data_IF_882528383124
#
_entry.id   IF_882528383124
#
_cell.length_a   1.000
_cell.length_b   1.000
_cell.length_c   1.000
_cell.angle_alpha   90.00
_cell.angle_beta   90.00
_cell.angle_gamma   90.00
#
_symmetry.space_group_name_H-M   'P 1'
#
loop_
_entity.id
_entity.type
_entity.pdbx_description
1 polymer ?
#
# COMPACT_ATOMS: atom_id res chain seq x y z
N UNK A 1 15.92 -54.92 -35.12
CA UNK A 1 16.16 -54.44 -33.66
C UNK A 1 16.84 -52.88 -33.92
N UNK A 2 15.58 -52.09 -33.43
CA UNK A 2 15.95 -50.81 -33.32
C UNK A 2 15.52 -50.83 -31.96
N UNK A 3 16.91 -49.67 -31.08
CA UNK A 3 16.70 -49.70 -29.94
C UNK A 3 16.35 -48.26 -29.98
N UNK A 4 14.85 -47.67 -29.20
CA UNK A 4 14.21 -46.92 -29.03
C UNK A 4 15.24 -46.18 -27.74
N UNK A 5 15.64 -44.93 -27.65
CA UNK A 5 16.51 -44.13 -26.93
C UNK A 5 15.09 -43.70 -26.19
N UNK A 6 14.70 -43.39 -25.12
CA UNK A 6 13.77 -42.21 -24.09
C UNK A 6 14.68 -41.70 -23.45
N UNK A 7 14.52 -40.29 -23.62
CA UNK A 7 15.37 -39.40 -23.43
C UNK A 7 14.22 -38.68 -22.32
N UNK A 8 14.91 -39.13 -20.83
CA UNK A 8 13.80 -38.74 -19.67
C UNK A 8 14.17 -36.87 -19.94
N UNK A 9 13.30 -36.19 -20.18
CA UNK A 9 13.63 -34.55 -19.80
C UNK A 9 13.55 -35.04 -18.36
N UNK A 10 15.00 -34.45 -17.32
CA UNK A 10 14.53 -34.35 -15.69
C UNK A 10 14.75 -32.57 -15.89
N UNK A 11 12.95 -32.31 -15.84
CA UNK A 11 13.23 -30.81 -15.28
C UNK A 11 14.62 -30.66 -14.60
N UNK A 12 15.42 -29.99 -14.26
CA UNK A 12 16.22 -29.29 -13.20
C UNK A 12 15.48 -27.76 -13.34
N UNK A 13 14.75 -27.84 -12.06
CA UNK A 13 14.47 -26.90 -10.86
C UNK A 13 15.87 -26.31 -10.36
N UNK A 14 16.21 -25.51 -11.24
CA UNK A 14 17.51 -24.81 -11.33
C UNK A 14 16.53 -23.66 -10.31
N UNK A 15 16.96 -23.85 -9.14
CA UNK A 15 17.07 -22.76 -7.91
C UNK A 15 17.81 -22.04 -8.31
N UNK A 16 17.27 -20.68 -9.06
CA UNK A 16 18.54 -19.34 -9.13
C UNK A 16 18.95 -18.89 -7.50
N UNK A 17 19.80 -19.36 -7.09
CA UNK A 17 20.43 -17.87 -5.95
C UNK A 17 21.04 -16.95 -7.44
N UNK A 18 19.74 -15.93 -6.92
CA UNK A 18 20.52 -15.17 -7.64
C UNK A 18 21.77 -14.42 -6.95
N UNK A 19 22.84 -14.59 -7.20
CA UNK A 19 23.89 -13.27 -6.99
C UNK A 19 23.33 -11.82 -6.31
N UNK A 20 23.48 -11.76 -4.64
CA UNK A 20 23.23 -10.32 -4.11
C UNK A 20 23.61 -9.17 -4.84
N UNK A 21 22.76 -9.49 -6.26
CA UNK A 21 23.14 -7.38 -6.87
C UNK A 21 22.47 -6.59 -5.91
N UNK A 22 23.28 -5.39 -5.62
CA UNK A 22 23.08 -4.69 -4.65
C UNK A 22 20.96 -4.03 -4.52
N UNK A 23 20.48 -4.89 -3.76
CA UNK A 23 18.79 -4.47 -3.63
C UNK A 23 19.63 -3.15 -3.65
N UNK A 24 18.60 -2.32 -4.22
CA UNK A 24 18.47 -0.61 -3.66
C UNK A 24 17.65 -0.54 -2.87
N UNK A 25 17.32 -0.95 -1.23
CA UNK A 25 17.55 -1.81 0.28
C UNK A 25 16.00 -0.94 0.63
N UNK A 26 15.43 -0.13 0.12
CA UNK A 26 14.42 0.44 1.09
C UNK A 26 13.25 0.05 0.40
N UNK A 27 12.58 -0.09 1.60
CA UNK A 27 11.08 -1.07 1.44
C UNK A 27 10.40 0.32 1.41
N UNK A 28 9.23 0.44 0.25
CA UNK A 28 8.41 1.63 0.13
C UNK A 28 7.12 1.20 0.08
N UNK A 29 6.66 -0.26 -0.14
CA UNK A 29 5.33 -0.88 0.35
C UNK A 29 5.28 -1.67 1.39
N UNK A 30 4.77 -2.52 2.05
CA UNK A 30 4.10 -3.57 2.47
C UNK A 30 2.99 -4.06 2.36
N UNK A 31 2.21 -4.99 2.61
CA UNK A 31 1.25 -5.64 2.23
C UNK A 31 0.95 -6.82 2.99
N UNK A 32 -0.03 -7.22 3.22
CA UNK A 32 -0.52 -8.55 4.08
C UNK A 32 -2.05 -8.90 3.67
N UNK A 33 -2.08 -10.41 3.78
CA UNK A 33 -3.80 -10.78 3.55
C UNK A 33 -3.62 -11.99 4.40
N UNK A 34 -4.60 -11.79 5.46
CA UNK A 34 -5.05 -13.07 6.53
C UNK A 34 -5.43 -14.28 5.68
N UNK A 35 -6.43 -14.09 4.41
CA UNK A 35 -7.10 -14.73 4.18
C UNK A 35 -6.16 -16.58 3.47
N UNK A 36 -5.06 -15.59 2.65
CA UNK A 36 -4.02 -16.31 2.09
C UNK A 36 -2.54 -16.61 3.07
N UNK A 37 -2.91 -16.01 4.27
CA UNK A 37 -1.31 -15.70 5.25
C UNK A 37 0.04 -15.24 4.26
N UNK A 38 0.07 -14.41 4.04
CA UNK A 38 1.14 -14.00 2.70
C UNK A 38 1.32 -12.46 3.37
N UNK A 39 2.73 -12.50 3.01
CA UNK A 39 3.20 -10.95 3.45
C UNK A 39 4.01 -10.75 1.75
N UNK A 40 3.55 -9.17 1.37
CA UNK A 40 4.11 -8.93 0.30
C UNK A 40 4.93 -7.89 0.89
N UNK A 41 6.37 -7.41 0.02
CA UNK A 41 7.03 -6.20 0.12
C UNK A 41 7.55 -5.43 -1.20
N UNK A 42 7.21 -4.34 -1.22
CA UNK A 42 8.21 -3.41 -2.86
C UNK A 42 9.18 -2.59 -2.42
N UNK A 43 10.31 -2.64 -2.99
CA UNK A 43 11.37 -2.29 -3.01
C UNK A 43 11.83 -1.13 -3.95
N UNK A 44 12.19 -0.82 -3.67
CA UNK A 44 13.35 0.83 -4.54
C UNK A 44 13.46 0.08 -5.78
N UNK A 45 14.44 -0.76 -5.71
CA UNK A 45 14.96 -1.84 -7.20
C UNK A 45 13.78 -2.11 -7.84
N UNK A 46 12.26 -2.31 -7.49
CA UNK A 46 11.17 -2.41 -8.27
C UNK A 46 11.10 -3.88 -8.08
N UNK A 47 11.89 -4.92 -7.18
CA UNK A 47 11.10 -5.76 -7.06
C UNK A 47 10.02 -6.09 -5.71
N UNK A 48 9.31 -7.03 -6.04
CA UNK A 48 8.20 -7.22 -5.08
C UNK A 48 8.79 -8.86 -4.20
N UNK A 49 8.62 -8.99 -3.09
CA UNK A 49 9.26 -10.02 -2.54
C UNK A 49 7.64 -10.71 -2.06
N UNK A 50 7.32 -11.89 -2.15
CA UNK A 50 5.75 -12.42 -1.22
C UNK A 50 6.69 -13.52 0.03
N UNK A 51 6.25 -13.44 1.17
CA UNK A 51 6.62 -14.50 2.23
C UNK A 51 5.26 -15.49 2.31
N UNK A 52 5.35 -16.47 2.86
CA UNK A 52 4.29 -17.16 4.22
C UNK A 52 4.50 -16.33 5.23
N UNK A 53 3.11 -15.93 5.73
CA UNK A 53 3.52 -15.20 7.11
C UNK A 53 4.02 -16.31 8.01
N UNK A 54 3.41 -16.98 8.32
CA UNK A 54 3.48 -17.78 9.69
C UNK A 54 4.93 -18.79 9.56
N UNK A 55 5.60 -19.47 8.42
CA UNK A 55 7.07 -19.89 8.11
C UNK A 55 7.84 -18.82 8.05
N UNK A 56 7.65 -17.73 7.22
CA UNK A 56 8.74 -16.35 6.66
C UNK A 56 9.10 -16.82 5.65
N UNK A 57 9.35 -18.19 5.11
CA UNK A 57 9.95 -18.54 3.66
C UNK A 57 9.25 -17.72 2.67
N UNK A 58 10.33 -17.48 2.17
CA UNK A 58 10.01 -16.99 0.44
C UNK A 58 9.10 -17.55 -0.33
N UNK A 59 7.96 -17.02 -0.91
CA UNK A 59 7.28 -17.84 -1.84
C UNK A 59 7.74 -17.67 -3.13
N UNK A 60 7.50 -16.38 -3.56
CA UNK A 60 7.51 -15.53 -4.95
C UNK A 60 8.29 -14.33 -5.03
N UNK A 61 8.76 -14.29 -5.67
CA UNK A 61 9.60 -12.91 -6.13
C UNK A 61 9.45 -12.55 -7.77
N UNK A 62 8.82 -11.66 -7.25
CA UNK A 62 8.44 -10.82 -9.06
C UNK A 62 9.69 -9.96 -8.92
N UNK A 63 10.40 -10.11 -10.29
CA UNK A 63 11.25 -8.68 -10.70
C UNK A 63 10.51 -8.00 -11.40
N UNK A 64 10.20 -6.64 -11.08
CA UNK A 64 9.96 -5.96 -11.75
C UNK A 64 11.09 -4.52 -11.87
N UNK A 65 11.34 -4.21 -13.05
CA UNK A 65 12.69 -3.16 -12.92
C UNK A 65 12.10 -2.07 -12.86
N UNK A 66 13.43 -1.28 -12.38
CA UNK A 66 13.31 -0.55 -10.91
C UNK A 66 13.07 1.17 -11.73
N UNK A 67 12.19 1.78 -10.79
CA UNK A 67 11.44 2.81 -11.86
C UNK A 67 12.00 3.99 -12.16
N UNK A 68 12.52 4.76 -13.57
CA UNK A 68 13.51 5.49 -13.74
C UNK A 68 13.06 6.64 -13.40
N UNK A 69 11.79 6.71 -12.98
CA UNK A 69 11.36 8.12 -12.22
C UNK A 69 11.14 8.25 -10.97
N UNK A 70 11.25 8.82 -9.97
CA UNK A 70 11.27 9.50 -8.89
C UNK A 70 9.66 9.35 -8.60
N UNK A 71 8.69 10.02 -9.35
CA UNK A 71 7.35 9.84 -9.14
C UNK A 71 6.50 8.72 -9.21
N UNK A 72 7.33 7.36 -9.72
CA UNK A 72 6.94 6.08 -9.69
C UNK A 72 7.29 5.36 -8.06
N UNK A 73 7.06 5.31 -7.69
CA UNK A 73 6.64 4.68 -6.18
C UNK A 73 6.77 2.56 -6.31
N UNK A 74 7.14 2.06 -6.39
CA UNK A 74 6.66 0.94 -5.99
C UNK A 74 6.00 0.48 -4.79
N UNK A 75 4.79 0.09 -5.35
CA UNK A 75 3.48 -0.08 -4.21
C UNK A 75 3.32 -1.92 -4.64
N UNK A 76 2.49 -2.45 -3.54
CA UNK A 76 2.16 -3.60 -3.67
C UNK A 76 0.67 -3.96 -2.48
N UNK A 77 0.08 -4.14 -3.64
CA UNK A 77 -1.49 -4.29 -2.49
C UNK A 77 -2.10 -5.97 -2.67
N UNK A 78 -2.65 -6.55 -1.81
CA UNK A 78 -3.27 -7.26 -2.01
C UNK A 78 -4.81 -6.92 -2.07
N UNK A 79 -5.37 -7.64 -3.01
CA UNK A 79 -7.23 -7.56 -2.67
C UNK A 79 -7.36 -8.13 -1.41
N UNK A 80 -8.91 -8.12 -1.53
CA UNK A 80 -9.27 -7.94 0.03
C UNK A 80 -9.75 -9.10 -0.03
N UNK A 81 -10.35 -9.84 -0.81
CA UNK A 81 -10.51 -11.29 -1.04
C UNK A 81 -8.57 -11.98 -0.76
N UNK A 82 -7.81 -11.98 -0.77
CA UNK A 82 -6.50 -12.12 -0.81
C UNK A 82 -6.11 -12.73 -1.88
N UNK A 83 -6.55 -13.08 -2.95
CA UNK A 83 -6.60 -13.88 -4.35
C UNK A 83 -5.44 -13.80 -5.29
N UNK A 84 -5.39 -12.30 -5.26
CA UNK A 84 -4.69 -11.38 -6.22
C UNK A 84 -3.60 -10.32 -5.35
N UNK A 85 -2.58 -10.44 -5.92
CA UNK A 85 -1.26 -9.04 -5.94
C UNK A 85 -1.68 -8.35 -6.77
N UNK A 86 -1.28 -7.05 -6.80
CA UNK A 86 -1.55 -5.78 -7.41
C UNK A 86 0.04 -4.79 -6.88
N UNK A 87 0.82 -4.77 -8.22
CA UNK A 87 2.28 -4.29 -7.71
C UNK A 87 2.31 -3.00 -9.19
N UNK A 88 2.76 -2.07 -8.98
CA UNK A 88 3.82 -1.04 -9.83
C UNK A 88 5.09 -1.78 -10.36
N UNK A 89 4.91 -1.71 -11.88
CA UNK A 89 5.97 -2.62 -12.61
C UNK A 89 6.43 -1.23 -14.01
N UNK A 90 7.69 -1.53 -13.68
CA UNK A 90 8.46 -0.89 -15.27
C UNK A 90 8.24 -1.80 -16.13
N UNK A 91 7.88 -1.15 -17.60
CA UNK A 91 8.20 -1.73 -18.58
C UNK A 91 6.91 -1.60 -19.74
N UNK A 92 6.46 -2.42 -20.16
CA UNK A 92 5.11 -2.11 -20.79
C UNK A 92 3.63 -2.17 -19.52
N UNK A 93 3.80 -2.96 -18.68
CA UNK A 93 2.76 -2.85 -18.08
C UNK A 93 2.98 -1.76 -16.68
N UNK A 94 2.29 -1.00 -16.74
CA UNK A 94 2.29 0.05 -15.34
C UNK A 94 2.13 -0.23 -14.04
N UNK A 95 0.79 -1.01 -13.89
CA UNK A 95 0.16 -1.83 -12.95
C UNK A 95 -0.58 -2.90 -13.58
N UNK A 96 0.41 -4.03 -12.95
CA UNK A 96 0.00 -5.63 -13.01
C UNK A 96 -0.67 -6.14 -11.78
N UNK A 97 -1.77 -7.40 -12.11
CA UNK A 97 -2.23 -8.29 -10.97
C UNK A 97 -1.94 -9.56 -11.75
N UNK A 98 -1.51 -10.06 -10.34
CA UNK A 98 -1.38 -11.61 -10.55
C UNK A 98 -2.66 -12.45 -9.59
N UNK A 99 -2.78 -13.30 -10.02
CA UNK A 99 -4.18 -14.64 -9.51
C UNK A 99 -2.71 -15.33 -8.95
N UNK A 100 -3.05 -15.35 -7.32
CA UNK A 100 -2.07 -15.85 -6.38
C UNK A 100 -2.30 -17.82 -6.36
N UNK A 101 -3.56 -18.12 -7.45
CA UNK A 101 -3.87 -19.59 -6.79
C UNK A 101 -3.68 -20.00 -8.55
N UNK A 102 -3.63 -19.62 -9.78
CA UNK A 102 -3.32 -19.93 -10.95
C UNK A 102 -2.47 -19.52 -11.52
N UNK A 103 -1.51 -18.11 -10.77
CA UNK A 103 -0.74 -18.06 -11.60
C UNK A 103 -0.42 -17.11 -12.61
N UNK A 104 -2.06 -16.56 -12.99
CA UNK A 104 -2.25 -15.48 -14.28
C UNK A 104 -2.42 -14.03 -13.87
N UNK A 105 -1.58 -13.51 -15.01
CA UNK A 105 -1.57 -11.82 -14.61
C UNK A 105 -2.15 -11.18 -15.50
N UNK A 106 -2.92 -9.97 -15.03
CA UNK A 106 -3.62 -8.76 -15.91
C UNK A 106 -3.08 -7.67 -16.01
N UNK A 107 -3.06 -7.21 -17.16
CA UNK A 107 -2.33 -5.86 -17.13
C UNK A 107 -3.25 -4.91 -17.05
N UNK A 108 -3.41 -4.04 -15.54
CA UNK A 108 -4.84 -3.28 -15.03
C UNK A 108 -5.03 -1.93 -15.24
N UNK A 109 -3.34 -1.70 -15.84
CA UNK A 109 -3.11 -0.18 -16.32
C UNK A 109 -1.64 0.08 -17.30
N UNK A 110 -1.70 -0.16 -18.96
CA UNK A 110 -0.59 0.04 -19.69
C UNK A 110 0.14 1.34 -18.83
N UNK A 111 1.54 1.02 -19.30
CA UNK A 111 2.33 2.43 -18.94
C UNK A 111 2.11 3.47 -20.09
N UNK A 112 2.00 2.85 -21.22
CA UNK A 112 1.54 4.07 -22.38
C UNK A 112 0.25 5.35 -21.29
N UNK A 113 -0.43 4.68 -20.55
CA UNK A 113 -1.12 6.13 -19.42
C UNK A 113 -0.29 6.54 -18.58
N UNK A 114 1.13 6.34 -18.20
CA UNK A 114 1.91 6.70 -16.85
C UNK A 114 2.61 7.91 -17.29
N UNK A 115 2.50 8.90 -17.81
CA UNK A 115 2.73 9.61 -18.24
C UNK A 115 3.62 10.66 -17.07
N UNK A 116 3.00 10.74 -15.75
CA UNK A 116 3.07 11.00 -14.35
C UNK A 116 3.60 10.17 -13.07
N UNK A 117 3.42 8.74 -13.54
CA UNK A 117 3.43 7.59 -12.72
C UNK A 117 2.52 7.63 -11.83
N UNK A 118 2.05 6.42 -11.52
CA UNK A 118 0.91 5.89 -10.20
C UNK A 118 1.34 6.50 -9.28
N UNK A 119 0.36 7.31 -8.12
CA UNK A 119 1.07 7.80 -7.06
C UNK A 119 -0.01 6.41 -6.16
N UNK A 120 -0.78 6.17 -6.29
CA UNK A 120 -1.49 5.39 -5.16
C UNK A 120 -2.80 4.75 -5.92
N UNK A 121 -3.03 3.37 -5.49
CA UNK A 121 -3.93 2.39 -5.64
C UNK A 121 -4.53 1.37 -4.58
N UNK A 122 -5.69 1.34 -4.84
CA UNK A 122 -6.20 0.56 -3.44
C UNK A 122 -7.37 -0.60 -4.24
N UNK A 123 -7.54 -1.13 -4.13
CA UNK A 123 -9.08 -2.56 -4.33
C UNK A 123 -9.89 -1.94 -3.78
N UNK A 124 -11.19 -2.81 -4.41
CA UNK A 124 -12.70 -2.61 -3.28
C UNK A 124 -12.73 -3.62 -2.67
N UNK A 125 -13.43 -3.56 -1.82
CA UNK A 125 -13.50 -4.57 -1.01
C UNK A 125 -14.17 -5.94 -1.47
N UNK A 126 -15.00 -5.84 -3.03
CA UNK A 126 -15.28 -7.18 -3.29
C UNK A 126 -14.33 -7.51 -3.77
N UNK A 127 -13.26 -7.11 -4.29
CA UNK A 127 -12.11 -7.41 -5.06
C UNK A 127 -11.95 -7.45 -6.70
N UNK A 128 -12.93 -6.86 -7.44
CA UNK A 128 -13.56 -6.90 -8.33
C UNK A 128 -13.16 -5.84 -9.29
N UNK A 129 -12.43 -4.65 -8.83
CA UNK A 129 -12.06 -3.36 -9.08
C UNK A 129 -11.15 -2.72 -8.30
N UNK A 130 -10.76 -1.50 -8.82
CA UNK A 130 -9.64 -0.85 -8.28
C UNK A 130 -9.32 0.61 -8.83
N UNK A 131 -9.26 1.17 -7.53
CA UNK A 131 -9.22 2.82 -7.60
C UNK A 131 -7.41 2.85 -8.16
N UNK A 132 -7.17 4.15 -9.28
CA UNK A 132 -5.85 3.84 -10.00
C UNK A 132 -5.09 5.98 -9.90
N UNK A 133 -4.69 6.25 -9.15
CA UNK A 133 -4.20 7.71 -9.33
C UNK A 133 -3.01 7.41 -10.09
N UNK A 134 -3.08 8.67 -10.93
CA UNK A 134 -2.01 8.80 -11.76
C UNK A 134 -1.90 10.27 -11.81
N UNK A 135 -1.06 11.29 -11.26
CA UNK A 135 -1.40 12.76 -11.05
C UNK A 135 -2.64 13.32 -10.39
N UNK A 136 -2.97 13.52 -11.82
CA UNK A 136 -4.55 14.02 -11.24
C UNK A 136 -5.67 13.51 -11.95
N UNK A 137 -5.44 12.59 -12.20
CA UNK A 137 -6.41 11.11 -13.07
C UNK A 137 -6.47 10.44 -12.05
N UNK A 138 -7.50 10.07 -11.67
CA UNK A 138 -8.23 8.92 -11.03
C UNK A 138 -9.32 7.95 -11.96
N UNK A 139 -8.73 6.69 -11.71
CA UNK A 139 -9.18 5.46 -12.91
C UNK A 139 -10.10 4.65 -11.52
N UNK A 140 -11.16 4.10 -12.36
CA UNK A 140 -11.50 2.79 -11.87
C UNK A 140 -11.10 2.15 -13.11
N UNK A 141 -10.59 0.73 -12.59
CA UNK A 141 -10.47 -0.38 -13.54
C UNK A 141 -10.92 -1.43 -12.47
N UNK A 142 -11.40 -2.62 -13.41
CA UNK A 142 -12.00 -3.95 -13.19
C UNK A 142 -10.68 -4.47 -13.29
N UNK A 143 -10.92 -5.97 -12.40
CA UNK A 143 -10.18 -7.04 -11.98
C UNK A 143 -9.52 -7.38 -13.66
N UNK A 144 -9.78 -7.13 -14.21
CA UNK A 144 -9.49 -8.13 -15.87
C UNK A 144 -8.30 -6.41 -17.08
N UNK A 145 -8.58 -5.29 -15.79
CA UNK A 145 -7.53 -4.18 -16.90
C UNK A 145 -8.31 -3.23 -17.38
N UNK A 146 -9.67 -3.54 -17.63
CA UNK A 146 -11.13 -2.57 -17.91
C UNK A 146 -11.32 -1.15 -17.36
N UNK A 147 -11.12 -0.10 -17.93
CA UNK A 147 -11.71 1.04 -17.14
C UNK A 147 -12.30 1.50 -17.46
N UNK A 148 -13.05 1.70 -16.48
CA UNK A 148 -15.28 1.99 -16.70
C UNK A 148 -15.17 2.98 -16.72
N UNK A 149 -14.37 3.90 -15.75
CA UNK A 149 -14.44 5.24 -15.78
C UNK A 149 -12.95 6.28 -15.77
N UNK A 150 -12.95 7.92 -15.64
CA UNK A 150 -11.91 8.09 -15.53
C UNK A 150 -12.46 9.29 -15.00
N UNK A 151 -11.62 10.23 -14.02
CA UNK A 151 -12.10 11.37 -13.49
C UNK A 151 -10.55 12.64 -13.12
N UNK A 152 -10.80 13.20 -13.64
CA UNK A 152 -9.61 14.38 -13.64
C UNK A 152 -10.02 15.09 -12.21
N UNK A 153 -9.09 15.24 -11.31
CA UNK A 153 -9.22 16.60 -10.59
C UNK A 153 -9.18 17.78 -11.15
N UNK A 154 -9.92 19.20 -10.80
CA UNK A 154 -10.31 20.31 -11.35
C UNK A 154 -8.78 21.16 -11.04
N UNK A 155 -8.32 20.84 -9.82
CA UNK A 155 -6.87 21.43 -8.59
C UNK A 155 -5.62 20.93 -9.90
N UNK A 156 -4.71 21.61 -9.10
CA UNK A 156 -3.21 21.74 -9.69
C UNK A 156 -2.55 20.58 -9.05
N UNK A 157 -3.13 20.22 -7.66
CA UNK A 157 -2.63 19.27 -6.39
C UNK A 157 -2.63 17.95 -7.82
N UNK A 158 -1.69 17.13 -6.86
CA UNK A 158 -1.23 15.73 -7.38
C UNK A 158 -2.25 14.93 -6.14
N UNK A 159 -2.57 13.97 -6.58
CA UNK A 159 -2.96 12.93 -5.86
C UNK A 159 -2.30 12.20 -5.32
N UNK A 160 -2.13 11.75 -4.00
CA UNK A 160 -0.98 11.10 -3.23
C UNK A 160 -1.40 9.95 -2.67
N UNK A 161 -3.06 9.89 -2.35
CA UNK A 161 -3.85 8.68 -1.83
C UNK A 161 -4.95 8.60 -2.05
N UNK A 162 -5.54 7.64 -2.41
CA UNK A 162 -6.95 6.99 -2.13
C UNK A 162 -6.93 5.62 -1.27
N UNK A 163 -8.73 5.85 -1.00
CA UNK A 163 -9.16 4.98 0.11
C UNK A 163 -10.51 4.62 -0.43
N UNK A 164 -10.53 3.73 -0.67
CA UNK A 164 -12.11 2.86 -0.58
C UNK A 164 -12.70 3.00 0.79
N UNK A 165 -14.31 3.59 0.73
CA UNK A 165 -15.28 3.68 1.88
C UNK A 165 -15.96 1.95 2.04
N UNK A 166 -15.66 1.36 2.79
CA UNK A 166 -15.99 0.32 3.26
C UNK A 166 -17.45 -0.64 2.40
N UNK A 167 -18.04 0.54 2.41
CA UNK A 167 -19.29 0.17 1.63
C UNK A 167 -19.36 0.10 0.46
N UNK A 168 -18.54 0.64 -0.24
CA UNK A 168 -17.81 0.65 -1.85
C UNK A 168 -18.78 1.73 -2.61
N UNK A 169 -19.54 2.37 -2.15
CA UNK A 169 -20.55 3.47 -2.60
C UNK A 169 -19.48 4.49 -2.73
N UNK A 170 -18.65 5.02 -1.99
CA UNK A 170 -17.34 5.99 -2.00
C UNK A 170 -16.12 5.78 -1.82
N UNK A 171 -15.53 6.59 -2.47
CA UNK A 171 -14.03 6.58 -2.29
C UNK A 171 -13.41 8.53 -1.84
N UNK A 172 -12.05 7.82 -0.80
CA UNK A 172 -11.69 9.35 -0.06
C UNK A 172 -10.29 9.41 -1.04
N UNK A 173 -10.16 10.64 -1.43
CA UNK A 173 -9.01 11.06 -2.80
C UNK A 173 -8.44 11.93 -1.29
N UNK A 174 -6.88 11.75 -1.30
CA UNK A 174 -5.96 13.13 -0.58
C UNK A 174 -5.10 13.31 -1.82
N UNK A 175 -4.49 14.73 -1.43
CA UNK A 175 -3.44 15.47 -2.25
C UNK A 175 -2.59 16.30 -1.97
N UNK A 176 -1.41 16.41 -2.50
CA UNK A 176 -0.21 16.98 -1.74
C UNK A 176 -0.15 18.23 -1.21
N UNK A 177 -1.51 19.29 -1.72
CA UNK A 177 -1.22 20.57 -1.05
C UNK A 177 -2.71 19.83 0.04
N UNK A 178 -2.70 19.08 0.81
CA UNK A 178 -3.98 18.74 1.52
C UNK A 178 -5.09 19.03 1.63
N UNK A 179 -5.75 18.85 0.79
CA UNK A 179 -6.96 18.89 -0.02
C UNK A 179 -7.28 17.07 0.71
N UNK A 180 -8.45 16.62 1.03
CA UNK A 180 -8.98 15.85 1.26
C UNK A 180 -10.17 15.53 0.65
N UNK A 181 -10.97 14.77 0.03
CA UNK A 181 -12.20 14.68 -0.55
C UNK A 181 -12.72 13.37 -0.58
N UNK A 182 -14.32 13.31 -0.28
CA UNK A 182 -14.83 12.05 -0.39
C UNK A 182 -15.97 12.42 -2.02
N UNK A 183 -15.84 11.32 -2.63
CA UNK A 183 -16.35 11.17 -4.02
C UNK A 183 -17.66 9.76 -4.11
N UNK A 184 -18.73 10.06 -4.70
CA UNK A 184 -19.50 8.75 -4.73
C UNK A 184 -19.06 7.92 -6.30
N UNK A 185 -18.81 6.99 -6.41
CA UNK A 185 -18.20 6.14 -6.89
C UNK A 185 -19.01 6.01 -7.91
N UNK A 186 -20.09 5.95 -8.09
CA UNK A 186 -21.57 5.59 -9.35
C UNK A 186 -21.42 6.75 -10.27
N UNK A 187 -21.35 8.46 -9.25
CA UNK A 187 -21.07 9.19 -10.47
C UNK A 187 -19.93 10.50 -10.66
N UNK A 188 -19.18 9.87 -9.75
CA UNK A 188 -17.64 10.89 -9.52
C UNK A 188 -18.14 11.57 -8.99
N UNK A 189 -19.03 12.15 -8.43
CA UNK A 189 -19.38 13.87 -7.84
C UNK A 189 -18.93 13.46 -6.35
N UNK A 190 -17.92 14.75 -6.53
CA UNK A 190 -17.77 15.34 -4.73
C UNK A 190 -18.80 15.40 -4.38
N UNK A 191 -18.65 14.73 -2.78
CA UNK A 191 -19.75 14.69 -1.65
C UNK A 191 -19.14 15.58 -0.43
N UNK A 192 -17.92 15.37 -0.17
CA UNK A 192 -18.04 16.60 0.49
C UNK A 192 -16.04 16.77 0.74
N UNK A 193 -15.65 17.99 0.93
CA UNK A 193 -14.12 18.35 0.82
C UNK A 193 -13.95 19.15 1.69
N UNK A 194 -12.59 18.98 2.42
CA UNK A 194 -11.67 19.56 3.49
C UNK A 194 -10.13 19.70 3.17
N UNK A 195 -9.56 20.97 3.80
CA UNK A 195 -8.13 21.37 3.80
C UNK A 195 -7.13 20.80 4.99
N UNK A 196 -6.90 20.04 4.77
CA UNK A 196 -5.59 19.55 6.35
C UNK A 196 -4.59 20.55 6.38
N UNK A 197 -3.84 21.13 7.00
CA UNK A 197 -2.52 21.96 7.36
C UNK A 197 -1.72 21.41 6.75
N UNK A 198 -1.27 22.08 6.12
CA UNK A 198 0.45 21.49 5.49
C UNK A 198 1.69 22.24 5.71
N UNK A 199 1.50 23.35 6.83
CA UNK A 199 2.50 24.04 7.09
C UNK A 199 3.54 24.40 6.06
N UNK A 200 2.05 24.94 4.77
CA UNK A 200 2.90 25.50 3.67
C UNK A 200 4.01 24.87 2.85
N UNK A 201 4.40 23.71 2.57
CA UNK A 201 4.82 23.05 1.91
C UNK A 201 3.93 21.97 0.81
N UNK A 202 4.04 21.78 -0.08
CA UNK A 202 3.65 20.26 -0.71
C UNK A 202 4.28 19.04 -0.17
N UNK A 203 3.15 18.48 0.72
CA UNK A 203 3.50 17.34 1.06
C UNK A 203 2.72 15.70 0.72
N UNK A 204 2.99 14.62 1.01
CA UNK A 204 2.21 13.89 0.72
C UNK A 204 1.01 14.11 1.73
N UNK A 205 0.14 13.89 1.37
CA UNK A 205 -1.02 13.34 2.86
C UNK A 205 -1.58 11.59 2.35
N UNK A 206 -2.21 11.10 3.38
CA UNK A 206 -2.64 9.85 3.41
C UNK A 206 -3.99 9.72 3.54
N UNK A 207 -4.81 8.76 3.23
CA UNK A 207 -6.40 8.51 3.76
C UNK A 207 -6.35 7.01 4.20
N UNK A 208 -7.42 6.49 4.90
CA UNK A 208 -7.54 5.45 5.57
C UNK A 208 -8.69 5.26 6.25
N UNK A 209 -9.52 4.26 5.52
CA UNK A 209 -10.88 4.18 6.02
C UNK A 209 -10.71 2.79 7.13
N UNK A 210 -11.37 2.69 8.24
CA UNK A 210 -11.21 1.06 9.33
C UNK A 210 -12.61 0.61 8.75
N UNK A 211 -13.90 1.38 9.28
CA UNK A 211 -15.18 1.14 9.09
C UNK A 211 -15.87 2.42 8.63
N UNK A 212 -17.18 2.52 8.14
CA UNK A 212 -18.10 3.23 7.72
C UNK A 212 -18.05 4.33 8.59
N UNK A 213 -17.45 4.42 9.71
CA UNK A 213 -17.40 5.98 10.66
C UNK A 213 -16.34 6.28 10.81
N UNK A 214 -15.17 5.46 10.76
CA UNK A 214 -13.58 6.25 11.27
C UNK A 214 -12.88 6.22 9.66
N UNK A 215 -12.39 7.73 10.03
CA UNK A 215 -11.45 8.11 8.83
C UNK A 215 -10.29 8.89 9.57
N UNK A 216 -9.23 8.22 9.08
CA UNK A 216 -7.75 9.49 9.21
C UNK A 216 -7.38 9.69 8.04
N UNK A 217 -6.79 10.91 8.30
CA UNK A 217 -5.64 11.75 7.24
C UNK A 217 -4.62 12.34 7.72
N UNK A 218 -3.48 11.72 6.74
CA UNK A 218 -2.27 12.48 7.39
C UNK A 218 -1.31 13.54 6.98
N UNK A 219 -0.85 14.27 6.95
CA UNK A 219 0.05 15.23 6.33
C UNK A 219 1.11 14.70 6.76
N UNK A 220 2.37 13.87 5.98
CA UNK A 220 3.37 13.91 6.19
C UNK A 220 4.43 14.57 6.98
N UNK A 221 5.14 14.50 8.30
CA UNK A 221 5.75 15.90 8.46
C UNK A 221 5.22 16.49 9.41
N UNK A 222 3.75 16.76 9.23
CA UNK A 222 3.13 17.80 9.70
C UNK A 222 2.09 17.60 10.81
N UNK A 223 0.97 16.74 10.64
CA UNK A 223 -0.22 16.21 11.69
C UNK A 223 -0.73 14.78 11.15
N UNK A 224 -1.73 14.29 12.11
CA UNK A 224 -2.22 13.36 11.83
C UNK A 224 -3.80 13.80 12.36
N UNK A 225 -4.69 13.40 11.41
CA UNK A 225 -6.33 13.88 12.20
C UNK A 225 -7.09 12.67 11.81
N UNK A 226 -7.72 12.28 13.02
CA UNK A 226 -9.42 11.91 12.60
C UNK A 226 -10.33 12.53 12.00
N UNK A 227 -11.33 12.11 11.30
CA UNK A 227 -11.96 13.21 10.53
C UNK A 227 -13.59 12.63 10.90
N UNK A 228 -14.40 13.96 10.65
CA UNK A 228 -15.69 13.30 10.65
C UNK A 228 -15.98 12.53 9.60
N UNK A 229 -16.08 11.31 9.42
CA UNK A 229 -16.59 10.92 7.64
C UNK A 229 -17.65 11.87 6.63
N UNK A 230 -18.49 12.63 7.15
CA UNK A 230 -20.01 13.17 6.53
C UNK A 230 -19.33 14.55 6.36
N UNK A 231 -18.02 15.23 7.14
CA UNK A 231 -18.39 16.83 6.76
C UNK A 231 -16.62 16.50 6.25
N UNK A 232 -15.78 15.73 6.46
CA UNK A 232 -14.44 15.44 6.57
C UNK A 232 -13.43 16.89 7.35
N UNK A 233 -13.96 17.74 8.60
CA UNK A 233 -13.44 18.17 9.39
C UNK A 233 -13.24 17.40 10.24
N UNK A 234 -11.43 17.71 10.77
CA UNK A 234 -11.06 17.46 11.71
C UNK A 234 -11.70 17.01 12.90
N UNK A 235 -12.14 15.83 13.82
CA UNK A 235 -12.62 15.68 15.17
C UNK A 235 -11.04 16.24 16.21
N UNK A 236 -10.14 15.36 15.63
CA UNK A 236 -9.23 15.70 16.72
C UNK A 236 -7.64 15.88 15.37
N UNK A 237 -7.15 16.93 15.51
CA UNK A 237 -5.19 17.09 15.22
C UNK A 237 -4.67 16.67 15.72
N UNK A 238 -3.30 16.12 15.44
CA UNK A 238 -2.24 15.96 17.05
C UNK A 238 -1.09 16.30 15.46
N UNK A 239 -0.43 17.03 16.43
CA UNK A 239 0.93 17.36 15.30
C UNK A 239 1.62 16.02 15.62
N UNK A 240 2.54 15.34 14.60
CA UNK A 240 3.32 14.40 14.25
C UNK A 240 3.93 14.33 13.33
N UNK A 241 5.10 13.97 13.03
CA UNK A 241 6.08 13.67 12.08
C UNK A 241 5.91 12.39 11.88
N UNK A 242 4.59 11.89 11.18
CA UNK A 242 4.13 10.66 10.54
C UNK A 242 4.01 10.60 9.39
N UNK A 243 5.11 9.37 8.97
CA UNK A 243 5.36 8.88 7.26
C UNK A 243 4.32 8.19 7.04
N UNK A 244 3.55 7.06 8.01
CA UNK A 244 2.67 6.34 7.02
C UNK A 244 1.65 5.91 8.41
N UNK A 245 0.77 5.05 8.54
CA UNK A 245 -0.39 4.63 9.56
C UNK A 245 -1.08 3.75 9.24
N UNK A 246 -1.69 3.03 10.47
CA UNK A 246 -2.93 1.74 10.34
C UNK A 246 -3.44 1.63 11.05
N UNK A 247 -4.50 1.10 10.90
CA UNK A 247 -5.87 0.90 11.95
C UNK A 247 -5.28 -0.07 12.50
N UNK A 248 -6.09 -0.32 13.98
CA UNK A 248 -6.44 -1.63 14.40
C UNK A 248 -8.16 -2.31 13.76
N UNK A 249 -8.21 -3.28 13.86
CA UNK A 249 -9.45 -3.82 12.84
C UNK A 249 -10.57 -3.70 13.76
N UNK A 250 -10.44 -3.17 15.02
CA UNK A 250 -11.50 -2.62 16.08
C UNK A 250 -12.05 -1.36 15.99
N UNK A 251 -11.06 -0.25 15.37
CA UNK A 251 -10.97 1.18 14.91
C UNK A 251 -10.82 1.81 16.50
N UNK A 252 -10.37 1.21 17.53
CA UNK A 252 -9.88 1.28 18.31
C UNK A 252 -8.81 2.21 18.84
N UNK A 253 -7.41 1.76 18.10
CA UNK A 253 -6.01 2.34 18.07
C UNK A 253 -5.65 2.62 16.69
N UNK A 254 -4.78 3.63 16.11
CA UNK A 254 -4.62 3.74 15.25
C UNK A 254 -3.01 4.17 15.96
N UNK A 255 -2.09 3.37 14.88
CA UNK A 255 -0.67 3.02 14.65
C UNK A 255 0.12 4.07 13.98
N UNK A 256 1.10 4.90 13.96
CA UNK A 256 1.32 5.48 13.03
C UNK A 256 2.94 5.85 13.22
N UNK A 257 3.45 5.64 12.06
CA UNK A 257 5.42 5.63 12.08
C UNK A 257 5.69 6.83 12.28
N UNK A 258 6.61 6.88 13.32
CA UNK A 258 7.26 8.17 13.62
C UNK A 258 8.45 8.12 13.81
N UNK A 259 9.36 8.50 13.05
CA UNK A 259 10.70 7.93 12.97
C UNK A 259 11.72 8.21 14.43
N UNK A 260 12.03 7.41 15.24
CA UNK A 260 12.55 6.08 15.11
C UNK A 260 11.59 5.39 16.16
N UNK A 261 10.00 5.80 16.10
CA UNK A 261 8.69 5.48 17.06
C UNK A 261 7.76 4.75 16.32
N UNK A 262 6.81 4.11 16.74
CA UNK A 262 5.48 3.92 16.67
C UNK A 262 4.71 5.12 17.56
N UNK A 263 4.12 5.74 17.55
CA UNK A 263 3.01 6.53 17.88
C UNK A 263 1.64 5.92 17.84
N UNK A 264 1.10 5.93 19.10
CA UNK A 264 -0.57 5.51 18.95
C UNK A 264 -1.35 6.21 19.73
N UNK A 265 -2.61 6.17 18.88
CA UNK A 265 -3.57 7.04 19.06
C UNK A 265 -4.85 6.31 19.51
N UNK A 266 -5.73 6.97 20.39
CA UNK A 266 -7.34 5.93 20.47
C UNK A 266 -7.74 6.43 18.86
N UNK A 267 -9.04 5.87 19.14
CA UNK A 267 -10.22 6.78 17.98
C UNK A 267 -10.70 7.99 18.37
N UNK A 268 -10.24 8.95 18.84
CA UNK A 268 -10.40 10.23 18.98
C UNK A 268 -9.32 10.71 18.39
N UNK A 269 -8.20 10.13 18.07
CA UNK A 269 -6.91 10.75 18.16
C UNK A 269 -6.06 11.44 19.08
N UNK A 270 -6.08 11.49 19.84
CA UNK A 270 -5.25 11.36 21.24
C UNK A 270 -4.11 10.44 21.09
N UNK A 271 -3.07 11.09 21.28
CA UNK A 271 -1.89 10.48 20.99
C UNK A 271 -1.57 9.63 22.85
N UNK A 272 -1.78 8.35 22.89
CA UNK A 272 -1.81 7.44 23.90
C UNK A 272 -0.71 6.80 24.62
N UNK A 273 0.09 6.57 23.22
CA UNK A 273 1.60 6.12 23.97
C UNK A 273 2.68 5.75 22.94
N UNK A 274 4.20 5.43 23.03
CA UNK A 274 4.90 5.81 22.21
C UNK A 274 6.08 4.61 22.28
N UNK A 275 6.27 3.96 21.33
CA UNK A 275 7.27 2.55 21.52
C UNK A 275 8.15 2.99 20.30
N UNK A 276 9.76 3.01 21.46
CA UNK A 276 10.70 3.43 20.21
C UNK A 276 11.04 2.41 19.43
N UNK A 277 11.84 2.69 18.11
CA UNK A 277 12.28 0.94 17.84
C UNK A 277 13.54 1.74 17.17
N UNK A 278 14.56 0.00 17.09
CA UNK A 278 15.73 0.43 16.87
C UNK A 278 16.21 1.04 15.05
N UNK A 279 14.67 1.42 14.72
CA UNK A 279 15.39 1.37 13.13
C UNK A 279 15.07 3.08 12.80
N UNK A 280 15.96 4.14 12.17
CA UNK A 280 14.82 5.52 12.36
C UNK A 280 14.67 6.18 10.62
N UNK A 281 14.60 4.81 10.10
CA UNK A 281 14.36 5.29 8.40
C UNK A 281 13.10 5.16 8.07
N UNK A 282 13.03 5.91 7.33
CA UNK A 282 10.78 5.76 6.81
C UNK A 282 10.53 4.30 6.56
N UNK A 283 9.25 3.94 7.13
CA UNK A 283 8.78 2.66 6.56
C UNK A 283 7.05 2.89 6.56
N UNK A 284 6.62 1.96 5.47
CA UNK A 284 5.29 2.24 5.75
C UNK A 284 4.91 1.00 7.23
N UNK A 285 4.10 1.16 7.28
CA UNK A 285 3.20 0.46 8.66
C UNK A 285 1.81 -0.25 7.82
N UNK A 286 1.77 -1.37 8.74
CA UNK A 286 0.72 -2.44 8.12
C UNK A 286 0.34 -3.47 9.56
N UNK A 287 -0.93 -3.69 9.70
CA UNK A 287 -1.48 -4.14 10.78
C UNK A 287 -1.63 -5.65 10.26
N UNK A 288 -1.25 -6.60 10.74
CA UNK A 288 -1.38 -7.78 10.60
C UNK A 288 -2.06 -9.06 11.37
N UNK A 289 -2.54 -8.25 12.18
CA UNK A 289 -3.87 -8.86 13.29
C UNK A 289 -3.18 -9.48 14.76
N UNK A 290 -3.77 -9.60 15.40
CA UNK A 290 -3.61 -10.33 16.84
C UNK A 290 -2.91 -9.39 17.33
N UNK A 291 -2.78 -7.59 17.88
CA UNK A 291 -1.48 -7.20 18.06
C UNK A 291 -0.41 -7.00 17.57
N UNK A 292 -0.16 -7.34 15.97
CA UNK A 292 0.86 -7.12 15.69
C UNK A 292 1.02 -6.32 14.58
N UNK A 293 1.92 -5.65 14.00
CA UNK A 293 2.56 -4.48 13.23
C UNK A 293 4.22 -5.16 11.67
N UNK A 294 3.56 -5.25 10.82
CA UNK A 294 4.54 -5.19 9.97
C UNK A 294 4.89 -3.52 9.58
N UNK A 295 6.40 -3.89 9.45
CA UNK A 295 7.18 -2.21 8.99
C UNK A 295 8.26 -2.98 8.64
N UNK A 296 9.22 -1.77 8.12
CA UNK A 296 10.52 -1.87 7.23
C UNK A 296 11.34 -2.04 8.61
N UNK A 297 12.67 -2.50 8.22
CA UNK A 297 14.02 -3.11 9.24
C UNK A 297 15.50 -2.00 8.44
N UNK A 298 16.29 -2.19 8.83
CA UNK A 298 17.46 -1.12 8.22
C UNK A 298 18.33 -1.92 7.53
N UNK A 299 17.84 -3.10 7.42
CA UNK A 299 19.04 -4.39 5.95
C UNK A 299 18.05 -4.85 5.15
N UNK A 300 16.87 -4.31 4.52
CA UNK A 300 15.67 -4.45 3.81
C UNK A 300 14.89 -5.46 3.95
N UNK A 301 14.96 -5.60 5.20
CA UNK A 301 13.82 -6.86 6.46
C UNK A 301 12.81 -6.26 6.65
N UNK A 302 11.85 -7.07 6.00
CA UNK A 302 10.46 -6.70 6.72
C UNK A 302 9.61 -7.29 7.92
N UNK A 303 10.17 -6.86 8.91
CA UNK A 303 9.71 -7.15 10.21
C UNK A 303 8.45 -7.35 11.09
N UNK A 304 7.90 -8.57 11.63
CA UNK A 304 6.97 -8.58 12.21
C UNK A 304 7.14 -8.12 13.98
N UNK A 305 6.28 -7.18 14.58
CA UNK A 305 6.54 -6.57 16.10
C UNK A 305 5.08 -6.84 16.59
N UNK A 306 5.22 -7.04 17.92
CA UNK A 306 4.35 -6.76 18.85
C UNK A 306 3.81 -5.34 18.76
N UNK A 307 2.59 -4.75 18.69
CA UNK A 307 1.79 -3.58 18.22
C UNK A 307 2.44 -2.73 19.60
N UNK A 308 2.01 -3.33 20.57
CA UNK A 308 2.48 -2.31 22.00
C UNK A 308 3.58 -2.20 22.79
N UNK A 309 4.67 -3.38 22.21
CA UNK A 309 5.46 -3.61 22.97
C UNK A 309 6.72 -2.89 22.03
N UNK A 310 6.51 -3.15 20.60
CA UNK A 310 7.74 -2.92 19.23
C UNK A 310 8.68 -4.00 19.38
N UNK A 311 8.69 -5.07 20.52
CA UNK A 311 9.25 -6.45 20.41
C UNK A 311 9.25 -7.07 18.81
N UNK A 312 10.52 -7.19 18.24
CA UNK A 312 10.34 -7.99 16.99
C UNK A 312 9.77 -9.12 17.69
N UNK A 313 9.12 -9.80 16.61
CA UNK A 313 8.51 -11.32 16.48
C UNK A 313 9.14 -12.47 15.58
N UNK A 314 9.18 -11.68 14.12
CA UNK A 314 10.00 -12.16 13.32
C UNK A 314 10.56 -11.33 11.95
N UNK A 315 11.46 -11.94 11.52
CA UNK A 315 11.95 -11.06 10.26
C UNK A 315 12.20 -11.93 8.97
N UNK A 316 11.17 -11.29 8.30
CA UNK A 316 11.02 -11.49 6.33
C UNK A 316 12.17 -10.73 5.82
N UNK A 317 13.04 -11.49 5.56
CA UNK A 317 14.52 -11.51 4.87
C UNK A 317 14.26 -11.84 2.93
N UNK A 318 14.78 -10.95 2.22
CA UNK A 318 14.30 -11.09 1.37
C UNK A 318 15.47 -12.31 0.72
#
# INVERSE_FOLDING_TARGET
MKRVWLAAIAATVLSHQMAAGELQRDVLSIAYTKEKGLVAAAYRGGQVVVWDFESGRVKNVYNASAPKSTLNQPLAHFSADGHRLAFTQEGDAGLISYDLDTGASAVLVPRRLLVKGITAFSWSQQADSMLVAIGRDIFLVNAQGRTQWQRRLETRAIITDVAWHPSGKFYTVATDDGEVSTWETSSGRVVTSSKLETGGHSAAAKVGWIDEDSLAASVRGVSLAVLDPETLKPKKTTACDCVDFTWSPNGKELFAWTPPSIAIFSESGQRTREVRTPFEGESPIVWAGEGRLLTAFSDSAVVLRDAHSGRIIRTFAP
#
